data_IF_786339089350
#
_entry.id   IF_786339089350
#
_cell.length_a   1.000
_cell.length_b   1.000
_cell.length_c   1.000
_cell.angle_alpha   90.00
_cell.angle_beta   90.00
_cell.angle_gamma   90.00
#
_symmetry.space_group_name_H-M   'P 1'
#
loop_
_entity.id
_entity.type
_entity.pdbx_description
1 polymer ?
#
# COMPACT_ATOMS: atom_id res chain seq x y z
N UNK A 1 17.55 14.48 -2.65
CA UNK A 1 17.97 14.98 -3.76
C UNK A 1 18.54 13.01 -4.56
N UNK A 2 18.99 12.27 -3.49
CA UNK A 2 19.30 11.00 -3.90
C UNK A 2 18.20 10.33 -4.70
N UNK A 3 17.64 10.15 -3.18
CA UNK A 3 15.72 9.60 -3.61
C UNK A 3 14.88 10.12 -4.87
N UNK A 4 15.33 10.99 -5.05
CA UNK A 4 14.47 11.80 -5.98
C UNK A 4 15.37 11.22 -7.65
N UNK A 5 16.40 11.09 -7.66
CA UNK A 5 17.35 10.80 -8.63
C UNK A 5 16.85 9.53 -9.13
N UNK A 6 16.86 8.57 -7.98
CA UNK A 6 16.91 6.61 -8.26
C UNK A 6 15.00 6.85 -8.72
N UNK A 7 14.03 7.67 -8.06
CA UNK A 7 12.95 7.69 -9.08
C UNK A 7 11.96 7.71 -10.17
N UNK A 8 13.14 9.25 -10.63
CA UNK A 8 13.45 9.14 -11.74
C UNK A 8 14.15 8.92 -12.66
N UNK A 9 15.32 8.14 -12.84
CA UNK A 9 15.45 6.78 -13.44
C UNK A 9 14.92 5.56 -13.34
N UNK A 10 14.16 5.43 -12.56
CA UNK A 10 13.06 4.39 -12.91
C UNK A 10 11.69 4.74 -13.31
N UNK A 11 11.69 6.04 -13.65
CA UNK A 11 10.36 6.01 -14.30
C UNK A 11 10.18 6.58 -15.47
N UNK A 12 11.84 7.00 -16.03
CA UNK A 12 12.60 7.06 -17.43
C UNK A 12 12.10 6.60 -18.09
N UNK A 13 11.71 7.18 -19.46
CA UNK A 13 11.50 6.27 -20.79
C UNK A 13 12.49 5.28 -20.90
N UNK A 14 12.12 3.65 -21.35
CA UNK A 14 12.98 2.49 -21.52
C UNK A 14 13.08 1.96 -20.24
N UNK A 15 12.76 2.56 -19.19
CA UNK A 15 13.12 2.13 -17.81
C UNK A 15 11.94 1.57 -17.19
N UNK A 16 10.98 0.44 -18.06
CA UNK A 16 9.32 0.06 -17.74
C UNK A 16 9.12 -0.97 -16.77
N UNK A 17 10.46 -2.22 -17.16
CA UNK A 17 11.04 -3.57 -17.07
C UNK A 17 11.87 -3.11 -15.14
N UNK A 18 12.41 -1.89 -15.07
CA UNK A 18 13.10 -2.28 -13.84
C UNK A 18 12.27 -1.64 -12.93
N UNK A 19 11.31 -0.57 -13.88
CA UNK A 19 10.57 -0.06 -12.26
C UNK A 19 8.94 -1.54 -12.14
N UNK A 20 8.54 -1.99 -12.66
CA UNK A 20 7.74 -3.66 -12.72
C UNK A 20 8.78 -4.09 -11.75
N UNK A 21 10.35 -4.56 -12.19
CA UNK A 21 10.61 -5.91 -11.21
C UNK A 21 11.11 -4.86 -9.80
N UNK A 22 11.07 -3.85 -9.71
CA UNK A 22 11.15 -2.85 -8.12
C UNK A 22 9.35 -2.91 -7.68
N UNK A 23 8.86 -3.31 -8.04
CA UNK A 23 7.33 -3.24 -7.65
C UNK A 23 7.54 -4.36 -7.32
N UNK A 24 7.81 -5.49 -7.92
CA UNK A 24 7.30 -6.79 -7.71
C UNK A 24 8.10 -7.34 -6.33
N UNK A 25 9.55 -6.99 -6.19
CA UNK A 25 10.24 -7.03 -5.36
C UNK A 25 9.76 -6.79 -4.07
N UNK A 26 9.70 -5.22 -4.21
CA UNK A 26 8.62 -4.99 -2.71
C UNK A 26 7.61 -5.61 -2.60
N UNK A 27 6.50 -5.66 -2.95
CA UNK A 27 5.86 -6.55 -2.71
C UNK A 27 6.63 -8.18 -2.32
N UNK A 28 7.06 -8.66 -2.78
CA UNK A 28 7.64 -10.03 -2.23
C UNK A 28 8.37 -10.05 -1.03
N UNK A 29 9.03 -8.69 -0.70
CA UNK A 29 9.69 -8.22 0.31
C UNK A 29 8.54 -8.40 1.67
N UNK A 30 7.34 -7.56 1.08
CA UNK A 30 6.09 -7.08 2.50
C UNK A 30 5.00 -7.97 2.28
N UNK A 31 4.74 -8.92 1.59
CA UNK A 31 4.07 -10.26 2.24
C UNK A 31 3.98 -11.02 3.43
N UNK A 32 5.38 -10.96 3.51
CA UNK A 32 5.72 -12.51 4.92
C UNK A 32 5.81 -11.48 5.82
N UNK A 33 6.42 -10.33 6.17
CA UNK A 33 6.02 -9.46 7.16
C UNK A 33 4.43 -9.25 7.64
N UNK A 34 3.76 -8.32 6.62
CA UNK A 34 2.84 -8.38 6.68
C UNK A 34 1.83 -9.39 7.14
N UNK A 35 1.80 -10.13 6.41
CA UNK A 35 1.10 -11.85 6.83
C UNK A 35 1.23 -12.14 8.46
N UNK A 36 2.14 -12.30 8.35
CA UNK A 36 2.58 -12.13 10.02
C UNK A 36 1.53 -11.40 10.88
N UNK A 37 1.78 -10.01 10.45
CA UNK A 37 0.99 -9.08 11.17
C UNK A 37 -0.25 -9.10 11.16
N UNK A 38 -1.01 -10.00 10.30
CA UNK A 38 -2.22 -10.36 10.14
C UNK A 38 -3.02 -11.60 10.47
N UNK A 39 -1.71 -12.19 10.79
CA UNK A 39 -2.20 -13.44 11.47
C UNK A 39 -2.00 -13.33 12.68
N UNK A 40 -1.55 -12.66 13.30
CA UNK A 40 -1.32 -11.99 14.72
C UNK A 40 -2.59 -11.47 15.05
N UNK A 41 -3.30 -10.82 14.22
CA UNK A 41 -4.54 -9.63 14.34
C UNK A 41 -5.32 -10.57 14.78
N UNK A 42 -5.39 -11.81 13.67
CA UNK A 42 -6.44 -12.24 13.88
C UNK A 42 -6.76 -13.31 15.22
N UNK A 43 -5.88 -13.42 15.52
CA UNK A 43 -5.49 -14.62 17.38
C UNK A 43 -5.67 -13.04 18.26
N UNK A 44 -5.17 -12.34 17.92
CA UNK A 44 -5.76 -11.29 19.47
C UNK A 44 -6.95 -10.57 18.15
N UNK A 45 -8.18 -11.32 17.88
CA UNK A 45 -9.40 -10.47 17.45
C UNK A 45 -9.56 -8.87 17.13
N UNK A 46 -8.18 -8.62 16.84
CA UNK A 46 -7.94 -7.24 15.51
C UNK A 46 -8.98 -7.26 14.55
N UNK A 47 -8.49 -8.38 14.13
CA UNK A 47 -9.07 -8.33 12.44
C UNK A 47 -9.53 -10.02 12.08
N UNK A 48 -10.37 -10.02 11.05
CA UNK A 48 -10.98 -11.37 10.59
C UNK A 48 -10.35 -11.90 9.27
N UNK A 49 -9.61 -12.49 8.99
CA UNK A 49 -9.38 -12.92 7.98
C UNK A 49 -9.11 -14.56 7.67
N UNK A 50 -9.76 -14.43 6.36
CA UNK A 50 -9.90 -15.95 6.15
C UNK A 50 -8.25 -16.51 5.48
N UNK A 51 -8.07 -15.91 4.35
CA UNK A 51 -6.86 -15.85 3.61
C UNK A 51 -5.92 -15.21 3.97
N UNK A 52 -4.75 -15.15 5.08
CA UNK A 52 -4.15 -13.69 5.43
C UNK A 52 -3.30 -13.51 4.27
N UNK A 53 -2.14 -14.31 3.93
CA UNK A 53 -0.97 -14.42 2.49
C UNK A 53 -2.01 -13.67 1.37
N UNK A 54 -3.30 -14.48 1.22
CA UNK A 54 -3.61 -14.03 -0.31
C UNK A 54 -4.53 -12.49 -0.40
N UNK A 55 -4.55 -12.28 0.48
CA UNK A 55 -5.19 -11.02 1.24
C UNK A 55 -4.25 -9.79 1.19
N UNK A 56 -2.93 -10.24 1.67
CA UNK A 56 -2.09 -9.41 2.26
C UNK A 56 -1.67 -9.10 0.21
N UNK A 57 -1.22 -10.20 -0.30
CA UNK A 57 -0.82 -9.91 -1.79
C UNK A 57 -1.65 -9.22 -2.69
N UNK A 58 -3.34 -9.02 -2.33
CA UNK A 58 -3.92 -9.09 -3.12
C UNK A 58 -4.32 -6.72 -2.52
N UNK A 59 -3.96 -6.87 -1.48
CA UNK A 59 -3.97 -5.29 -0.74
C UNK A 59 -2.41 -4.52 -1.34
N UNK A 60 -1.16 -5.57 -1.29
CA UNK A 60 -0.18 -5.21 -1.84
C UNK A 60 -0.07 -4.83 -3.02
N UNK A 61 -0.65 -5.29 -4.32
CA UNK A 61 -0.72 -5.32 -5.41
C UNK A 61 -1.60 -4.17 -5.71
N UNK A 62 -2.73 -4.22 -4.78
CA UNK A 62 -3.45 -2.53 -5.38
C UNK A 62 -2.92 -1.40 -5.16
N UNK A 63 -2.35 -1.68 -3.89
CA UNK A 63 -2.05 -0.79 -3.75
C UNK A 63 -0.34 0.34 -4.29
N UNK A 64 0.39 -0.43 -4.52
CA UNK A 64 1.59 -1.12 -5.85
C UNK A 64 0.91 0.29 -7.07
N UNK A 65 -0.37 -0.27 -7.44
CA UNK A 65 -1.14 0.77 -9.00
C UNK A 65 -2.52 1.64 -8.25
N UNK A 66 -1.87 1.46 -7.32
CA UNK A 66 -3.45 2.87 -7.30
C UNK A 66 -2.46 4.04 -7.02
N UNK A 67 -1.29 4.25 -6.01
CA UNK A 67 -0.60 4.88 -5.90
C UNK A 67 0.32 5.11 -6.88
N UNK A 68 0.62 4.49 -7.96
CA UNK A 68 1.53 4.79 -8.64
C UNK A 68 1.17 6.13 -9.64
N UNK A 69 2.17 6.94 -9.60
CA UNK A 69 2.20 8.14 -10.05
C UNK A 69 2.01 7.95 -12.10
N UNK A 70 2.34 6.86 -12.54
CA UNK A 70 2.20 6.68 -13.76
C UNK A 70 0.40 6.28 -14.13
N UNK A 71 -0.05 5.74 -13.29
CA UNK A 71 -1.61 5.08 -13.14
C UNK A 71 -2.98 6.18 -13.31
N UNK A 72 -1.97 7.07 -12.15
CA UNK A 72 -3.24 8.02 -11.50
C UNK A 72 -2.50 9.64 -10.89
N UNK A 73 -2.92 10.31 -12.18
CA UNK A 73 -2.17 11.38 -11.97
C UNK A 73 -3.17 12.57 -11.74
N UNK A 74 -3.95 12.71 -10.18
CA UNK A 74 -4.24 13.57 -9.77
C UNK A 74 -3.55 14.36 -8.20
N UNK A 75 -4.27 15.48 -8.38
CA UNK A 75 -3.86 16.38 -7.77
C UNK A 75 -3.44 15.70 -6.04
N UNK A 76 -3.01 16.84 -5.45
CA UNK A 76 -2.31 15.97 -4.17
C UNK A 76 -3.86 16.52 -3.44
N UNK A 77 -4.21 16.73 -3.53
CA UNK A 77 -5.66 16.82 -2.40
C UNK A 77 -6.63 15.39 -2.63
N UNK A 78 -6.27 15.49 -3.64
CA UNK A 78 -7.54 14.17 -4.15
C UNK A 78 -6.36 12.74 -4.05
N UNK A 79 -5.08 12.69 -3.97
CA UNK A 79 -3.91 11.90 -3.09
C UNK A 79 -4.54 11.48 -1.49
N UNK A 80 -4.75 12.29 -0.80
CA UNK A 80 -4.93 12.17 0.39
C UNK A 80 -6.03 11.39 0.61
N UNK A 81 -7.21 12.38 0.10
CA UNK A 81 -8.51 11.53 0.03
C UNK A 81 -8.26 9.84 -0.20
N UNK A 82 -8.14 9.76 -1.45
CA UNK A 82 -7.76 8.23 -1.94
C UNK A 82 -7.55 7.77 -1.02
N UNK A 83 -6.63 7.83 -0.08
CA UNK A 83 -5.41 7.38 0.86
C UNK A 83 -6.84 7.04 2.01
N UNK A 84 -7.27 7.41 1.94
CA UNK A 84 -8.34 7.35 3.49
C UNK A 84 -9.70 6.29 2.70
N UNK A 85 -9.76 6.64 1.65
CA UNK A 85 -11.16 5.63 1.00
C UNK A 85 -10.24 4.39 1.03
N UNK A 86 -8.83 3.97 0.26
CA UNK A 86 -8.37 3.08 0.61
C UNK A 86 -8.19 1.99 1.83
N UNK A 87 -8.00 3.11 2.79
CA UNK A 87 -7.70 2.39 4.15
C UNK A 87 -9.01 1.82 4.50
N UNK A 88 -10.11 2.62 4.39
CA UNK A 88 -11.58 2.39 4.60
C UNK A 88 -11.65 0.93 3.94
N UNK A 89 -11.62 0.66 2.78
CA UNK A 89 -11.81 -0.94 2.03
C UNK A 89 -10.57 -1.26 2.89
N UNK A 90 -9.41 -1.16 3.14
CA UNK A 90 -8.16 -2.47 3.62
C UNK A 90 -9.21 -2.93 5.01
N UNK A 91 -9.91 -2.16 5.69
CA UNK A 91 -10.57 -2.24 6.96
C UNK A 91 -11.76 -3.50 7.06
N UNK A 92 -12.24 -3.27 5.56
CA UNK A 92 -13.69 -4.07 5.64
C UNK A 92 -13.17 -5.03 4.95
N UNK A 93 -12.33 -5.52 3.73
CA UNK A 93 -11.55 -6.57 3.91
C UNK A 93 -10.89 -7.68 5.04
N UNK A 94 -10.25 -6.52 6.03
CA UNK A 94 -9.92 -7.11 7.36
C UNK A 94 -10.76 -7.84 8.12
N UNK A 95 -12.11 -7.12 8.38
CA UNK A 95 -12.61 -7.61 9.46
C UNK A 95 -12.72 -6.61 9.83
N UNK A 96 -11.79 -5.57 10.11
CA UNK A 96 -11.31 -4.63 11.43
C UNK A 96 -12.58 -3.62 11.62
N UNK A 97 -12.51 -2.99 12.92
CA UNK A 97 -13.41 -1.83 13.50
C UNK A 97 -13.30 -1.05 12.18
N UNK A 98 -14.34 -0.24 12.21
CA UNK A 98 -14.38 1.11 11.47
C UNK A 98 -13.73 2.18 11.81
N UNK A 99 -12.57 2.39 11.43
CA UNK A 99 -11.67 3.67 12.05
C UNK A 99 -10.71 3.29 12.76
N UNK A 100 -10.54 1.78 12.41
CA UNK A 100 -9.04 1.36 13.19
C UNK A 100 -8.09 1.78 12.65
N UNK A 101 -7.94 1.83 11.05
CA UNK A 101 -6.80 2.76 10.56
C UNK A 101 -6.75 3.94 10.23
N UNK A 102 -7.58 4.68 10.90
CA UNK A 102 -7.43 6.04 11.06
C UNK A 102 -6.58 6.97 10.85
N UNK A 103 -5.55 6.72 12.41
CA UNK A 103 -4.47 7.41 12.75
C UNK A 103 -3.20 6.63 11.44
N UNK A 104 -2.86 5.35 10.99
CA UNK A 104 -2.55 5.22 9.77
C UNK A 104 -2.60 6.48 8.83
N UNK A 105 -3.99 6.76 8.64
CA UNK A 105 -3.98 7.93 7.54
C UNK A 105 -3.28 8.80 7.50
N UNK A 106 -3.30 9.46 8.84
CA UNK A 106 -2.96 10.90 9.19
C UNK A 106 -1.29 10.49 9.09
N UNK A 107 -1.05 9.13 10.06
CA UNK A 107 0.66 9.56 9.40
C UNK A 107 1.39 9.55 8.34
N UNK A 108 0.30 8.29 7.14
CA UNK A 108 1.21 8.46 5.70
C UNK A 108 0.74 9.65 5.05
N UNK A 109 -0.42 10.74 5.18
CA UNK A 109 -0.72 12.44 4.95
C UNK A 109 0.87 12.81 5.06
N UNK A 110 0.87 12.72 6.24
CA UNK A 110 2.38 13.83 7.32
C UNK A 110 3.44 12.94 5.87
N UNK A 111 4.09 12.33 5.74
CA UNK A 111 5.01 11.52 4.88
C UNK A 111 4.97 11.81 3.42
N UNK A 112 3.55 11.84 2.86
CA UNK A 112 3.75 12.20 1.37
C UNK A 112 3.96 13.42 0.91
N UNK A 113 4.01 14.46 2.07
CA UNK A 113 4.59 16.00 1.88
C UNK A 113 6.01 15.99 1.48
#
# INVERSE_FOLDING_TARGET
>A
MFKQRIVAAIHQEGNELLHLKSLVVSVLCLVPVLTDIVEEGNEQGLCRVQFPKTTVETLLIAAQFMFNDRFFTEEESSSVLRLQEFLTVVENMLNMEKGALAPLAVALAETVE
#
